data_IF_501978229616
#
_entry.id   IF_501978229616
#
_cell.length_a   1.000
_cell.length_b   1.000
_cell.length_c   1.000
_cell.angle_alpha   90.00
_cell.angle_beta   90.00
_cell.angle_gamma   90.00
#
_symmetry.space_group_name_H-M   'P 1'
#
loop_
_entity.id
_entity.type
_entity.pdbx_description
1 polymer ?
#
# COMPACT_ATOMS: atom_id res chain seq x y z
N UNK A 1 -19.01 5.60 7.55
CA UNK A 1 -17.90 5.88 8.21
C UNK A 1 -17.29 7.05 6.91
N UNK A 2 -16.12 7.77 7.52
CA UNK A 2 -15.65 8.94 6.75
C UNK A 2 -13.86 8.80 7.12
N UNK A 3 -13.27 9.26 5.78
CA UNK A 3 -11.56 8.64 5.37
C UNK A 3 -11.23 10.03 6.17
N UNK A 4 -10.53 9.50 7.27
CA UNK A 4 -9.80 10.73 7.86
C UNK A 4 -8.02 10.78 8.22
N UNK A 5 -7.33 11.62 8.51
CA UNK A 5 -6.28 11.71 8.81
C UNK A 5 -6.26 12.03 10.81
N UNK A 6 -5.50 11.05 11.20
CA UNK A 6 -5.32 11.21 13.19
C UNK A 6 -4.06 11.31 13.39
N UNK A 7 -4.07 12.04 14.72
CA UNK A 7 -2.46 12.04 15.56
C UNK A 7 -2.38 10.47 15.40
N UNK A 8 -1.26 10.00 15.54
CA UNK A 8 -0.66 9.17 15.80
C UNK A 8 -0.88 8.39 17.47
N UNK A 9 -0.66 8.92 18.78
CA UNK A 9 -1.28 8.38 19.75
C UNK A 9 -3.02 7.63 19.44
N UNK A 10 -4.07 8.66 19.22
CA UNK A 10 -5.47 8.69 18.50
C UNK A 10 -5.44 7.55 17.72
N UNK A 11 -4.73 7.58 16.84
CA UNK A 11 -4.69 6.00 15.73
C UNK A 11 -4.70 5.08 16.37
N UNK A 12 -3.35 5.02 17.27
CA UNK A 12 -2.83 3.75 18.29
C UNK A 12 -4.37 3.34 18.98
N UNK A 13 -4.61 4.14 19.97
CA UNK A 13 -5.87 3.71 20.61
C UNK A 13 -7.30 3.04 19.81
N UNK A 14 -7.57 3.83 18.84
CA UNK A 14 -8.67 3.66 18.24
C UNK A 14 -8.67 2.30 17.22
N UNK A 15 -6.96 2.03 16.65
CA UNK A 15 -6.96 0.89 16.44
C UNK A 15 -6.68 -0.71 17.08
N UNK A 16 -6.40 -0.47 18.31
CA UNK A 16 -6.73 -0.81 19.52
C UNK A 16 -7.95 -1.73 19.93
N UNK A 17 -8.78 -0.63 19.62
CA UNK A 17 -10.32 -0.84 20.25
C UNK A 17 -10.77 -1.31 18.62
N UNK A 18 -10.34 -1.76 17.58
CA UNK A 18 -10.90 -2.01 16.27
C UNK A 18 -12.07 -1.31 15.88
N UNK A 19 -11.48 0.05 15.66
CA UNK A 19 -12.70 1.10 15.74
C UNK A 19 -12.25 1.83 14.19
N UNK A 20 -11.00 1.86 14.00
CA UNK A 20 -9.88 2.65 13.14
C UNK A 20 -9.44 1.55 11.99
N UNK A 21 -9.84 1.84 10.83
CA UNK A 21 -9.45 0.46 9.45
C UNK A 21 -8.06 1.56 8.50
N UNK A 22 -6.56 1.25 8.86
CA UNK A 22 -6.06 1.74 7.38
C UNK A 22 -6.31 1.32 6.38
N UNK A 23 -6.67 2.80 5.71
CA UNK A 23 -6.43 2.19 3.99
C UNK A 23 -5.36 2.82 3.66
N UNK A 24 -4.41 1.88 2.73
CA UNK A 24 -2.96 2.02 2.33
C UNK A 24 -3.18 2.02 0.75
N UNK A 25 -2.48 3.37 0.01
CA UNK A 25 -2.50 3.48 -0.94
C UNK A 25 -1.50 2.51 -1.62
N UNK A 26 -1.40 2.47 -2.92
CA UNK A 26 -0.39 1.54 -3.67
C UNK A 26 1.03 2.42 -3.92
N UNK A 27 0.73 3.35 -4.53
CA UNK A 27 1.90 4.40 -5.08
C UNK A 27 2.38 5.21 -4.36
N UNK A 28 1.51 5.79 -3.15
CA UNK A 28 2.27 6.19 -2.13
C UNK A 28 3.44 5.49 -0.91
N UNK A 29 2.52 4.20 -0.89
CA UNK A 29 3.44 3.28 -0.03
C UNK A 29 4.79 3.34 -0.64
N UNK A 30 5.15 2.61 -1.77
CA UNK A 30 6.23 2.31 -2.11
C UNK A 30 6.92 3.57 -2.31
N UNK A 31 6.64 4.99 -2.89
CA UNK A 31 7.50 6.18 -2.51
C UNK A 31 7.72 6.44 -1.24
N UNK A 32 7.15 5.85 -0.13
CA UNK A 32 7.33 6.22 1.63
C UNK A 32 8.55 5.40 1.59
N UNK A 33 8.59 4.07 1.27
CA UNK A 33 8.97 3.59 1.74
C UNK A 33 10.69 3.17 0.71
N UNK A 34 10.76 3.89 -0.18
CA UNK A 34 11.83 4.42 -1.30
C UNK A 34 12.01 5.74 -0.66
N UNK A 35 11.72 7.14 -0.06
CA UNK A 35 12.09 7.82 0.26
C UNK A 35 12.51 8.07 1.48
N UNK A 36 12.36 7.11 2.58
CA UNK A 36 12.45 6.84 3.76
C UNK A 36 13.77 6.60 4.37
N UNK A 37 14.64 7.45 5.05
CA UNK A 37 15.50 6.40 5.64
C UNK A 37 15.46 5.93 6.50
N UNK A 38 14.43 5.26 7.11
CA UNK A 38 14.18 3.99 8.21
C UNK A 38 14.01 2.92 6.91
N UNK A 39 13.48 2.99 5.92
CA UNK A 39 13.53 1.93 5.08
C UNK A 39 15.00 1.67 3.98
N UNK A 40 16.12 2.13 4.72
CA UNK A 40 17.26 1.26 3.48
C UNK A 40 17.03 0.88 3.15
N UNK A 41 17.32 -0.43 3.68
CA UNK A 41 17.21 -2.23 3.68
C UNK A 41 15.80 -2.58 2.79
N UNK A 42 14.66 -1.84 2.59
CA UNK A 42 13.41 -2.12 1.96
C UNK A 42 14.21 -1.79 -0.08
N UNK A 43 14.75 -1.00 0.10
CA UNK A 43 15.43 -0.29 -1.43
C UNK A 43 15.43 -1.71 -1.97
N UNK A 44 16.36 -2.72 -1.59
CA UNK A 44 16.85 -3.72 -2.68
C UNK A 44 15.50 -4.75 -3.09
N UNK A 45 14.70 -4.49 -2.04
CA UNK A 45 13.83 -6.31 -2.20
C UNK A 45 12.12 -5.58 -3.33
N UNK A 46 12.20 -4.05 -3.05
CA UNK A 46 11.32 -3.31 -4.09
C UNK A 46 11.70 -3.62 -5.25
N UNK A 47 12.93 -2.77 -5.72
CA UNK A 47 13.58 -3.39 -6.83
C UNK A 47 13.91 -4.64 -7.34
N UNK A 48 13.78 -5.59 -6.59
CA UNK A 48 14.12 -7.13 -6.64
C UNK A 48 12.77 -7.33 -7.22
N UNK A 49 11.69 -6.94 -6.41
CA UNK A 49 10.40 -7.77 -6.88
C UNK A 49 10.05 -6.61 -8.38
N UNK A 50 10.09 -5.84 -8.73
CA UNK A 50 9.97 -4.80 -9.71
C UNK A 50 10.51 -5.38 -10.76
N UNK A 51 12.09 -6.08 -10.78
CA UNK A 51 12.88 -6.31 -12.05
C UNK A 51 12.31 -7.51 -12.25
N UNK A 52 11.57 -8.28 -11.02
CA UNK A 52 11.10 -9.99 -11.25
C UNK A 52 9.52 -10.04 -12.51
N UNK A 53 8.72 -8.75 -11.84
CA UNK A 53 7.58 -8.67 -13.16
C UNK A 53 8.14 -8.61 -13.91
N UNK A 54 8.83 -7.15 -14.03
CA UNK A 54 9.33 -7.10 -15.58
C UNK A 54 9.95 -8.07 -16.01
N UNK A 55 10.84 -8.80 -15.88
CA UNK A 55 11.35 -10.17 -16.18
C UNK A 55 10.58 -11.24 -16.89
N UNK A 56 9.56 -11.30 -16.30
CA UNK A 56 8.24 -12.29 -16.12
C UNK A 56 7.33 -11.70 -17.11
N UNK A 57 7.33 -10.78 -17.59
CA UNK A 57 6.73 -9.98 -18.68
C UNK A 57 7.31 -10.22 -19.69
N UNK A 58 8.27 -9.62 -19.77
CA UNK A 58 9.68 -9.85 -21.43
C UNK A 58 9.89 -11.41 -21.48
N UNK A 59 10.32 -12.50 -20.61
CA UNK A 59 10.17 -13.62 -20.94
C UNK A 59 8.88 -14.48 -21.35
N UNK A 60 7.67 -14.08 -21.01
CA UNK A 60 6.54 -14.36 -21.29
C UNK A 60 6.05 -14.03 -22.64
N UNK A 61 6.73 -12.68 -23.02
CA UNK A 61 6.56 -12.22 -24.56
C UNK A 61 7.33 -12.65 -25.64
N UNK A 62 8.50 -12.97 -24.97
CA UNK A 62 9.50 -14.05 -26.06
C UNK A 62 8.67 -15.87 -26.15
N UNK A 63 8.45 -15.91 -24.95
CA UNK A 63 7.80 -17.48 -24.81
C UNK A 63 6.70 -17.40 -25.92
N UNK A 64 5.52 -16.11 -26.00
CA UNK A 64 4.69 -16.22 -27.51
C UNK A 64 4.81 -16.65 -28.89
N UNK A 65 6.25 -16.32 -28.96
CA UNK A 65 7.05 -16.51 -30.33
C UNK A 65 7.72 -17.72 -30.55
N UNK A 66 8.27 -18.26 -29.18
CA UNK A 66 8.94 -19.63 -29.51
C UNK A 66 8.22 -20.56 -28.74
N UNK A 67 7.08 -20.96 -28.27
CA UNK A 67 6.47 -22.01 -27.82
C UNK A 67 4.79 -21.86 -28.28
N UNK A 68 4.45 -22.83 -27.72
CA UNK A 68 2.98 -22.53 -27.45
C UNK A 68 2.52 -21.13 -27.00
N UNK A 69 1.80 -20.25 -27.59
CA UNK A 69 1.23 -18.99 -27.58
C UNK A 69 0.62 -18.94 -25.91
N UNK A 70 0.25 -20.02 -25.55
CA UNK A 70 -0.68 -19.88 -23.78
C UNK A 70 0.60 -20.32 -23.18
N UNK A 71 1.24 -20.75 -22.99
CA UNK A 71 2.55 -20.73 -21.99
C UNK A 71 2.98 -19.05 -22.05
N UNK A 72 3.16 -18.56 -23.22
CA UNK A 72 3.64 -17.06 -22.90
C UNK A 72 2.28 -16.14 -22.32
N UNK A 73 1.23 -16.58 -22.58
CA UNK A 73 0.12 -15.84 -21.82
C UNK A 73 0.28 -16.36 -20.17
N UNK A 74 0.21 -17.30 -19.73
CA UNK A 74 0.58 -17.89 -18.73
C UNK A 74 1.08 -17.30 -17.35
N UNK A 75 3.06 -17.01 -17.89
CA UNK A 75 3.76 -16.67 -17.86
C UNK A 75 3.47 -14.85 -17.24
N UNK A 76 2.89 -14.20 -18.25
CA UNK A 76 3.12 -13.29 -18.02
C UNK A 76 1.61 -12.84 -17.22
N UNK A 77 0.70 -13.50 -17.26
CA UNK A 77 -0.86 -13.71 -16.21
C UNK A 77 0.15 -13.87 -14.99
N UNK A 78 1.13 -14.45 -14.65
CA UNK A 78 1.34 -15.26 -13.18
C UNK A 78 2.41 -14.20 -12.67
N UNK A 79 2.63 -13.71 -13.52
CA UNK A 79 4.52 -12.60 -13.03
C UNK A 79 3.13 -10.83 -13.02
N UNK A 80 2.46 -10.49 -13.24
CA UNK A 80 1.50 -9.76 -13.15
C UNK A 80 0.90 -9.74 -12.71
N UNK A 81 -0.22 -10.60 -12.14
CA UNK A 81 -1.20 -10.73 -11.08
C UNK A 81 -0.55 -11.01 -9.66
N UNK A 82 -0.27 -12.38 -9.42
CA UNK A 82 0.05 -12.84 -8.08
C UNK A 82 1.31 -12.12 -7.34
N UNK A 83 2.52 -12.20 -8.31
CA UNK A 83 3.66 -11.47 -7.90
C UNK A 83 3.68 -10.39 -6.96
N UNK A 84 2.52 -9.16 -7.92
CA UNK A 84 2.39 -7.78 -8.33
C UNK A 84 1.53 -7.32 -6.82
N UNK A 85 0.49 -8.74 -6.88
CA UNK A 85 -0.16 -8.37 -5.31
C UNK A 85 0.35 -8.94 -4.52
N UNK A 86 1.11 -9.51 -4.51
CA UNK A 86 1.88 -10.75 -3.31
C UNK A 86 2.97 -9.52 -2.60
N UNK A 87 3.35 -8.83 -4.14
CA UNK A 87 4.46 -8.00 -3.23
C UNK A 87 4.01 -6.33 -2.50
N UNK A 88 2.93 -6.07 -3.29
CA UNK A 88 1.97 -4.94 -2.70
C UNK A 88 1.52 -5.53 -1.47
N UNK A 89 1.16 -6.53 -1.02
CA UNK A 89 0.35 -6.66 0.51
C UNK A 89 1.29 -6.77 1.39
N UNK A 90 2.85 -6.91 1.08
CA UNK A 90 4.36 -6.93 1.67
C UNK A 90 4.63 -5.67 2.33
N UNK A 91 4.93 -4.76 1.01
CA UNK A 91 4.77 -3.42 1.40
C UNK A 91 4.06 -2.68 2.06
N UNK A 92 2.38 -3.12 1.66
CA UNK A 92 1.63 -2.36 2.80
C UNK A 92 1.51 -2.91 4.39
N UNK A 93 2.51 -4.06 4.64
CA UNK A 93 2.20 -4.62 5.82
C UNK A 93 3.26 -3.89 6.59
N UNK A 94 4.38 -4.06 6.00
CA UNK A 94 6.09 -3.29 6.38
C UNK A 94 5.86 -1.95 6.70
N UNK A 95 4.51 -0.68 5.50
CA UNK A 95 4.23 0.85 5.77
C UNK A 95 3.72 0.63 7.50
N UNK A 96 2.27 -0.31 7.79
CA UNK A 96 1.56 -0.07 8.52
C UNK A 96 2.91 -0.65 9.53
N UNK A 97 3.34 -1.69 10.09
CA UNK A 97 4.25 -2.43 10.96
C UNK A 97 5.26 -0.93 11.14
N UNK A 98 5.63 -0.24 10.56
CA UNK A 98 6.77 0.74 10.60
C UNK A 98 6.00 2.07 11.18
N UNK A 99 4.75 2.54 10.67
CA UNK A 99 4.29 3.33 11.35
C UNK A 99 3.38 3.23 12.13
N UNK A 100 2.85 2.46 12.77
CA UNK A 100 2.88 1.18 14.32
C UNK A 100 3.93 1.83 15.33
N UNK A 101 5.35 1.38 14.95
CA UNK A 101 6.67 1.82 16.00
C UNK A 101 7.24 3.50 15.97
N UNK A 102 7.19 3.63 14.46
CA UNK A 102 7.61 5.10 14.66
C UNK A 102 6.58 6.08 14.04
N UNK A 103 6.60 7.43 15.30
CA UNK A 103 5.93 8.74 14.68
C UNK A 103 6.46 9.20 13.67
N UNK A 104 7.68 9.05 13.29
CA UNK A 104 8.66 10.01 12.41
C UNK A 104 7.71 9.44 10.44
N UNK A 105 8.18 8.02 10.73
CA UNK A 105 7.61 7.37 9.60
C UNK A 105 6.32 7.55 9.80
N UNK A 106 5.57 7.50 10.50
CA UNK A 106 3.66 7.79 10.46
C UNK A 106 3.24 9.16 10.06
N UNK A 107 4.13 10.29 10.60
CA UNK A 107 3.96 11.76 9.72
C UNK A 107 4.18 11.54 8.53
N UNK A 108 5.51 11.14 7.76
CA UNK A 108 5.49 10.90 6.56
C UNK A 108 5.12 9.99 5.81
N UNK A 109 4.49 9.38 6.51
CA UNK A 109 3.46 7.89 5.62
C UNK A 109 2.20 8.87 5.41
N UNK A 110 1.79 9.53 6.47
CA UNK A 110 0.29 10.40 6.20
C UNK A 110 0.70 11.58 5.37
N UNK A 111 1.67 12.01 5.43
CA UNK A 111 1.84 13.89 4.23
C UNK A 111 2.15 13.36 3.24
N UNK A 112 2.38 12.19 2.89
CA UNK A 112 2.44 11.12 1.69
C UNK A 112 0.93 10.96 0.72
N UNK A 113 0.26 10.96 1.65
CA UNK A 113 -1.29 10.07 1.44
C UNK A 113 -1.24 8.68 1.02
N UNK A 114 -0.20 7.91 1.73
CA UNK A 114 0.07 6.71 1.70
C UNK A 114 -0.64 5.78 2.57
N UNK A 115 -1.22 6.39 4.26
CA UNK A 115 -2.11 6.28 5.08
C UNK A 115 -3.15 6.88 5.23
N UNK A 116 -4.08 6.28 5.69
CA UNK A 116 -5.26 6.78 5.93
C UNK A 116 -6.30 6.06 6.61
N UNK A 117 -7.24 6.66 7.07
CA UNK A 117 -7.95 5.79 7.65
C UNK A 117 -9.31 6.03 7.91
N UNK A 118 -10.53 4.73 7.58
CA UNK A 118 -11.82 4.87 7.70
C UNK A 118 -12.26 4.66 8.86
N UNK A 119 -12.58 5.57 9.53
CA UNK A 119 -13.48 5.41 11.39
C UNK A 119 -15.22 5.86 10.88
N UNK A 120 -16.08 5.26 12.05
CA UNK A 120 -17.01 5.69 12.19
C UNK A 120 -17.47 7.11 12.99
N UNK A 121 -18.11 7.93 12.47
CA UNK A 121 -18.21 9.36 12.62
C UNK A 121 -18.61 9.25 14.18
N UNK A 122 -19.41 8.90 14.93
CA UNK A 122 -19.30 8.43 15.96
C UNK A 122 -18.73 8.38 17.09
N UNK A 123 -17.10 7.77 16.73
CA UNK A 123 -15.80 7.39 17.39
C UNK A 123 -15.02 8.61 17.13
N UNK A 124 -15.33 9.71 16.01
CA UNK A 124 -14.94 10.76 16.26
C UNK A 124 -14.73 11.92 16.81
N UNK A 125 -16.07 11.75 17.96
CA UNK A 125 -16.35 12.79 18.86
C UNK A 125 -14.94 12.82 19.42
N UNK A 126 -14.79 14.39 20.07
CA UNK A 126 -13.48 14.56 20.84
C UNK A 126 -12.17 14.60 20.28
N UNK A 127 -12.03 13.94 19.37
CA UNK A 127 -10.00 13.76 18.32
C UNK A 127 -10.38 14.80 17.49
N UNK A 128 -8.91 15.40 17.56
CA UNK A 128 -8.45 16.46 16.44
C UNK A 128 -8.25 14.91 15.02
N UNK A 129 -8.84 15.99 14.07
CA UNK A 129 -8.92 14.35 13.19
C UNK A 129 -8.86 15.61 11.35
N UNK A 130 -8.60 15.45 10.37
CA UNK A 130 -8.68 15.80 9.30
C UNK A 130 -9.63 15.46 8.34
N UNK A 131 -11.17 15.85 7.73
CA UNK A 131 -11.38 14.78 6.95
C UNK A 131 -10.73 15.37 5.77
N UNK A 132 -10.81 14.08 5.10
CA UNK A 132 -10.54 14.09 3.42
C UNK A 132 -11.80 14.11 2.71
N UNK A 133 -12.19 15.09 2.13
CA UNK A 133 -13.85 14.98 1.65
C UNK A 133 -13.55 14.45 0.19
N UNK A 134 -12.21 14.40 -0.27
CA UNK A 134 -12.47 14.37 -2.17
C UNK A 134 -12.33 12.65 -2.71
N UNK A 135 -12.31 11.63 -1.83
CA UNK A 135 -12.00 10.09 -2.42
C UNK A 135 -12.49 9.28 -1.64
N UNK A 136 -13.57 9.80 -1.58
CA UNK A 136 -14.86 8.20 -0.80
C UNK A 136 -15.58 7.67 -2.82
N UNK A 137 -15.55 8.60 -3.85
CA UNK A 137 -15.79 8.03 -4.47
C UNK A 137 -15.02 7.17 -6.07
N UNK A 138 -14.02 7.46 -5.47
CA UNK A 138 -13.11 6.67 -6.08
C UNK A 138 -12.17 5.57 -5.59
N UNK A 139 -12.78 4.66 -4.63
CA UNK A 139 -12.56 3.68 -4.14
C UNK A 139 -13.67 3.11 -4.35
N UNK A 140 -14.37 3.42 -4.30
CA UNK A 140 -15.94 2.52 -4.40
C UNK A 140 -16.04 2.02 -6.10
N UNK A 141 -15.54 2.79 -6.91
CA UNK A 141 -15.41 2.24 -8.38
C UNK A 141 -14.52 1.17 -8.77
N UNK A 142 -13.64 0.95 -7.64
CA UNK A 142 -12.57 0.24 -8.16
C UNK A 142 -12.67 -1.31 -7.50
N UNK A 143 -13.86 -1.86 -6.48
CA UNK A 143 -14.61 -3.00 -6.17
C UNK A 143 -15.09 -3.53 -6.75
#
# INVERSE_FOLDING_TARGET
MKLVVLDHPDWLRLSQEHKAYPVLRDSPCIKVLLTSPETKNWKPAVLFFSTLVYAGLISGAVLLFVTKWWIGLLVMFFSWFPLRKGAMFSIKQEVLRRATGSPRFYTGAIASGALRFLVREADLEGIQHMVVHQELHALVSTT
#
